data_IF_582685350330
#
_entry.id   IF_582685350330
#
_cell.length_a   1.000
_cell.length_b   1.000
_cell.length_c   1.000
_cell.angle_alpha   90.00
_cell.angle_beta   90.00
_cell.angle_gamma   90.00
#
_symmetry.space_group_name_H-M   'P 1'
#
loop_
_entity.id
_entity.type
_entity.pdbx_description
1 polymer ?
#
# COMPACT_ATOMS: atom_id res chain seq x y z
N UNK A 1 -18.96 25.88 -18.80
CA UNK A 1 -19.39 25.12 -17.98
C UNK A 1 -18.58 24.20 -17.63
N UNK A 2 -17.46 24.02 -16.41
CA UNK A 2 -16.81 23.07 -16.44
C UNK A 2 -17.20 21.94 -16.18
N UNK A 3 -17.09 20.41 -16.46
CA UNK A 3 -17.39 19.54 -15.76
C UNK A 3 -16.76 18.97 -15.00
N UNK A 4 -17.98 19.36 -13.40
CA UNK A 4 -17.86 19.20 -12.06
C UNK A 4 -16.96 17.61 -12.08
N UNK A 5 -16.14 17.62 -11.72
CA UNK A 5 -15.38 16.71 -11.38
C UNK A 5 -15.95 15.03 -11.16
N UNK A 6 -16.35 14.27 -12.26
CA UNK A 6 -16.85 13.07 -12.16
C UNK A 6 -15.78 12.33 -11.49
N UNK A 7 -15.58 12.28 -10.09
CA UNK A 7 -14.83 11.64 -8.83
C UNK A 7 -15.10 10.06 -9.82
N UNK A 8 -13.65 9.70 -10.54
CA UNK A 8 -13.45 8.67 -11.70
C UNK A 8 -13.58 7.36 -10.49
N UNK A 9 -14.68 6.83 -9.85
CA UNK A 9 -14.47 5.50 -9.16
C UNK A 9 -14.89 4.64 -9.51
N UNK A 10 -15.16 4.55 -10.92
CA UNK A 10 -14.88 3.01 -11.48
C UNK A 10 -13.26 2.79 -12.01
N UNK A 11 -12.29 3.51 -12.29
CA UNK A 11 -11.18 3.68 -12.42
C UNK A 11 -10.50 3.08 -10.95
N UNK A 12 -10.96 3.90 -10.11
CA UNK A 12 -10.58 3.01 -8.67
C UNK A 12 -11.02 1.77 -8.14
N UNK A 13 -12.11 1.43 -8.58
CA UNK A 13 -12.58 -0.32 -9.02
C UNK A 13 -11.63 -1.20 -9.30
N UNK A 14 -11.51 -0.94 -10.77
CA UNK A 14 -10.16 -1.86 -11.83
C UNK A 14 -9.22 -1.34 -11.07
N UNK A 15 -8.61 -0.71 -10.60
CA UNK A 15 -7.35 -0.70 -10.16
C UNK A 15 -7.08 -1.79 -8.93
N UNK A 16 -8.10 -1.57 -8.22
CA UNK A 16 -8.10 -2.13 -6.73
C UNK A 16 -8.26 -3.81 -7.21
N UNK A 17 -9.33 -4.02 -7.94
CA UNK A 17 -9.57 -5.46 -8.43
C UNK A 17 -8.23 -5.92 -9.41
N UNK A 18 -7.60 -5.47 -10.17
CA UNK A 18 -6.61 -5.51 -10.66
C UNK A 18 -5.35 -6.20 -9.62
N UNK A 19 -5.55 -5.25 -8.64
CA UNK A 19 -4.40 -5.22 -7.12
C UNK A 19 -4.94 -6.54 -6.56
N UNK A 20 -6.14 -6.59 -6.27
CA UNK A 20 -6.25 -8.03 -5.52
C UNK A 20 -5.97 -9.35 -6.76
N UNK A 21 -6.25 -9.20 -7.78
CA UNK A 21 -5.51 -10.44 -8.71
C UNK A 21 -4.08 -10.38 -8.41
N UNK A 22 -3.49 -9.23 -8.97
CA UNK A 22 -2.05 -9.88 -8.82
C UNK A 22 -1.68 -10.17 -7.33
N UNK A 23 -1.98 -9.69 -6.05
CA UNK A 23 -1.63 -10.18 -4.83
C UNK A 23 -1.89 -11.60 -4.84
N UNK A 24 -3.34 -12.42 -5.27
CA UNK A 24 -3.01 -13.76 -5.37
C UNK A 24 -1.91 -14.18 -6.05
N UNK A 25 -1.83 -13.92 -7.42
CA UNK A 25 -0.72 -14.46 -8.49
C UNK A 25 0.25 -14.62 -7.53
N UNK A 26 1.12 -13.50 -6.85
CA UNK A 26 2.30 -13.07 -6.06
C UNK A 26 1.74 -14.17 -4.90
N UNK A 27 1.21 -14.69 -4.17
CA UNK A 27 0.83 -15.36 -2.91
C UNK A 27 1.20 -16.86 -3.24
N UNK A 28 0.34 -16.81 -4.64
CA UNK A 28 0.53 -18.41 -5.04
C UNK A 28 2.21 -18.92 -5.76
N UNK A 29 2.97 -17.79 -6.42
CA UNK A 29 4.21 -18.17 -6.99
C UNK A 29 5.58 -17.85 -5.59
N UNK A 30 4.82 -17.32 -4.40
CA UNK A 30 5.92 -17.60 -3.63
C UNK A 30 5.98 -18.58 -2.71
N UNK A 31 4.66 -19.11 -2.47
CA UNK A 31 4.89 -20.36 -1.82
C UNK A 31 5.06 -21.35 -2.58
N UNK A 32 5.34 -21.18 -4.19
CA UNK A 32 5.89 -22.79 -4.73
C UNK A 32 7.51 -22.69 -4.61
N UNK A 33 8.09 -21.46 -4.38
CA UNK A 33 9.09 -21.52 -4.45
C UNK A 33 9.63 -20.28 -2.64
N UNK A 34 9.22 -20.99 -1.52
CA UNK A 34 9.46 -19.88 -0.53
C UNK A 34 10.56 -19.74 0.04
N UNK A 35 10.99 -18.37 0.91
CA UNK A 35 12.18 -18.23 1.07
C UNK A 35 12.31 -19.14 2.86
N UNK A 36 13.40 -19.72 3.61
CA UNK A 36 13.57 -20.60 4.30
C UNK A 36 12.55 -19.47 5.97
N UNK A 37 12.66 -18.25 5.44
CA UNK A 37 11.95 -17.79 6.83
C UNK A 37 11.27 -16.11 6.22
N UNK A 38 10.35 -15.50 7.12
CA UNK A 38 9.68 -14.90 6.83
C UNK A 38 8.30 -14.82 6.10
N UNK A 39 8.28 -16.04 5.03
CA UNK A 39 7.04 -16.12 4.21
C UNK A 39 5.55 -16.16 5.18
N UNK A 40 5.51 -16.64 6.31
CA UNK A 40 4.45 -16.14 7.14
C UNK A 40 4.23 -14.53 7.54
N UNK A 41 4.97 -13.64 7.73
CA UNK A 41 4.72 -12.52 8.05
C UNK A 41 4.15 -11.95 6.71
N UNK A 42 4.93 -12.24 5.42
CA UNK A 42 4.76 -11.63 4.44
C UNK A 42 3.26 -12.48 4.06
N UNK A 43 3.03 -13.59 3.82
CA UNK A 43 1.66 -13.94 3.60
C UNK A 43 0.14 -13.19 4.37
N UNK A 44 0.40 -12.91 5.94
CA UNK A 44 -0.22 -12.14 6.56
C UNK A 44 -0.23 -10.93 6.30
N UNK A 45 1.16 -10.04 5.85
CA UNK A 45 0.68 -8.55 5.50
C UNK A 45 -0.19 -8.71 3.90
N UNK A 46 0.36 -9.60 3.31
CA UNK A 46 -0.30 -9.76 1.83
C UNK A 46 -2.03 -9.77 1.97
N UNK A 47 -2.35 -10.81 2.48
CA UNK A 47 -3.93 -11.23 3.28
C UNK A 47 -4.61 -10.01 3.88
N UNK A 48 -3.81 -8.88 4.71
CA UNK A 48 -3.93 -8.16 5.48
C UNK A 48 -4.22 -6.70 4.04
N UNK A 49 -3.50 -6.96 3.15
CA UNK A 49 -3.55 -6.00 1.85
C UNK A 49 -5.02 -6.42 1.26
N UNK A 50 -4.84 -7.52 0.89
CA UNK A 50 -6.10 -8.38 0.46
C UNK A 50 -7.56 -7.87 0.74
N UNK A 51 -7.49 -7.64 1.97
CA UNK A 51 -9.10 -7.21 2.71
C UNK A 51 -8.92 -5.45 2.62
N UNK A 52 -8.05 -5.10 2.91
CA UNK A 52 -8.13 -3.86 2.75
C UNK A 52 -8.59 -3.15 0.92
N UNK A 53 -7.97 -3.48 -0.10
CA UNK A 53 -8.55 -3.47 -1.59
C UNK A 53 -9.34 -4.30 -1.92
N UNK A 54 -10.48 -5.41 -0.97
CA UNK A 54 -12.15 -5.79 -1.06
C UNK A 54 -12.14 -4.66 -0.43
N UNK A 55 -12.48 -3.68 0.89
CA UNK A 55 -12.54 -3.06 1.00
C UNK A 55 -13.05 -1.37 0.41
N UNK A 56 -11.98 -1.39 -0.23
CA UNK A 56 -11.75 -0.34 -0.97
C UNK A 56 -12.67 -0.31 -2.07
N UNK A 57 -13.02 -1.76 -2.92
CA UNK A 57 -13.52 -2.15 -4.02
C UNK A 57 -15.24 -1.93 -3.66
N UNK A 58 -15.14 -2.42 -2.29
CA UNK A 58 -16.99 -2.33 -1.69
C UNK A 58 -17.42 -0.95 -1.26
N UNK A 59 -16.32 0.30 -0.96
CA UNK A 59 -16.65 1.48 -0.22
C UNK A 59 -16.84 2.72 -2.24
N UNK A 60 -15.96 2.05 -2.88
CA UNK A 60 -15.78 2.96 -4.57
C UNK A 60 -17.28 2.00 -5.03
N UNK A 61 -17.45 0.94 -4.98
CA UNK A 61 -18.59 0.71 -5.45
C UNK A 61 -20.14 1.49 -4.81
N UNK A 62 -20.18 1.51 -3.17
CA UNK A 62 -20.95 2.12 -2.92
C UNK A 62 -21.39 3.65 -3.09
N UNK A 63 -20.04 4.43 -3.24
CA UNK A 63 -20.18 5.71 -3.87
C UNK A 63 -20.41 5.89 -5.20
N UNK A 64 -20.15 4.74 -5.95
CA UNK A 64 -20.99 5.18 -7.49
C UNK A 64 -22.04 4.70 -7.38
N UNK A 65 -22.62 3.42 -6.90
CA UNK A 65 -24.23 3.77 -6.82
C UNK A 65 -24.82 5.15 -6.04
N UNK A 66 -24.20 5.35 -5.14
CA UNK A 66 -24.85 6.64 -4.09
C UNK A 66 -24.79 7.63 -4.86
N UNK A 67 -24.01 7.60 -6.36
CA UNK A 67 -24.05 8.77 -6.76
C UNK A 67 -24.93 8.66 -7.51
N UNK A 68 -25.90 8.18 -8.24
CA UNK A 68 -26.47 8.06 -9.47
C UNK A 68 -27.95 8.27 -8.48
N UNK A 69 -28.06 8.69 -7.43
CA UNK A 69 -29.42 9.19 -7.23
C UNK A 69 -29.18 10.26 -5.94
N UNK A 70 -29.97 11.10 -6.84
CA UNK A 70 -30.24 13.02 -6.54
C UNK A 70 -30.67 13.16 -5.37
N UNK A 71 -30.79 12.13 -4.46
CA UNK A 71 -31.57 12.46 -2.85
C UNK A 71 -30.42 12.21 -1.75
N UNK A 72 -29.54 11.76 -2.18
CA UNK A 72 -27.90 11.71 -1.57
C UNK A 72 -26.95 12.49 -1.56
N UNK A 73 -26.84 13.09 0.34
CA UNK A 73 -26.06 14.20 0.49
C UNK A 73 -24.72 14.01 -0.24
N UNK A 74 -23.94 14.98 -1.08
CA UNK A 74 -22.61 14.66 -1.53
C UNK A 74 -21.78 14.58 -0.31
N UNK A 75 -22.11 15.05 0.58
CA UNK A 75 -21.16 14.51 1.68
C UNK A 75 -20.56 13.20 2.56
N UNK A 76 -22.12 12.73 2.00
CA UNK A 76 -21.82 11.03 2.42
C UNK A 76 -21.10 9.81 1.16
N UNK A 77 -21.33 10.62 -0.17
CA UNK A 77 -20.60 9.69 -1.11
C UNK A 77 -18.63 10.32 -0.91
N UNK A 78 -18.62 11.23 -0.38
CA UNK A 78 -17.00 11.94 -0.02
C UNK A 78 -16.87 11.01 1.25
N UNK A 79 -17.52 10.45 1.80
CA UNK A 79 -17.19 9.65 3.32
C UNK A 79 -16.32 8.23 2.61
N UNK A 80 -17.36 7.68 2.02
CA UNK A 80 -16.84 6.55 0.99
C UNK A 80 -15.68 6.50 0.29
N UNK A 81 -15.66 7.67 -0.60
CA UNK A 81 -14.41 7.78 -1.61
C UNK A 81 -13.17 7.62 -0.89
N UNK A 82 -13.14 8.85 0.62
CA UNK A 82 -11.95 8.86 1.61
C UNK A 82 -11.97 7.96 1.71
N UNK A 83 -13.18 6.83 2.72
CA UNK A 83 -12.68 5.67 2.94
C UNK A 83 -12.17 4.65 1.95
N UNK A 84 -12.30 4.61 1.07
CA UNK A 84 -11.90 3.64 0.14
C UNK A 84 -10.39 3.92 -0.06
N UNK A 85 -10.20 5.23 -0.67
CA UNK A 85 -8.06 5.48 -0.96
C UNK A 85 -7.87 5.83 0.50
N UNK A 86 -8.49 5.83 1.37
CA UNK A 86 -7.62 5.22 2.61
C UNK A 86 -7.17 3.72 2.76
N UNK A 87 -8.08 2.63 2.53
CA UNK A 87 -7.91 1.39 2.68
C UNK A 87 -6.95 1.02 1.89
N UNK A 88 -6.97 1.65 0.26
CA UNK A 88 -6.49 1.39 -0.77
C UNK A 88 -4.74 1.70 -0.34
N UNK A 89 -4.68 2.39 -0.04
CA UNK A 89 -3.53 3.53 0.44
C UNK A 89 -2.62 2.53 1.57
N UNK A 90 -3.26 2.05 2.75
CA UNK A 90 -2.58 1.35 3.40
C UNK A 90 -2.56 -0.19 2.82
N UNK A 91 -3.57 -0.72 2.54
CA UNK A 91 -3.11 -2.18 1.22
C UNK A 91 -1.71 -2.07 0.88
N UNK A 92 -1.98 -0.97 0.12
CA UNK A 92 -0.76 -0.43 -0.80
C UNK A 92 0.98 -0.49 -0.11
N UNK A 93 0.85 -0.13 1.20
CA UNK A 93 1.72 -0.03 2.51
C UNK A 93 1.88 -1.49 2.58
N UNK A 94 0.90 -2.15 2.88
CA UNK A 94 1.28 -3.25 3.24
C UNK A 94 1.89 -4.79 2.58
N UNK A 95 1.66 -4.33 0.96
CA UNK A 95 2.02 -5.09 -0.26
C UNK A 95 3.72 -4.27 -0.13
N UNK A 96 4.23 -3.05 0.08
CA UNK A 96 5.20 -2.62 -0.06
C UNK A 96 6.07 -3.85 0.76
N UNK A 97 5.49 -3.36 2.28
CA UNK A 97 6.20 -3.81 3.48
C UNK A 97 6.23 -5.39 3.00
N UNK A 98 5.15 -6.29 2.86
CA UNK A 98 5.78 -7.53 2.32
C UNK A 98 6.70 -8.17 1.40
N UNK A 99 6.64 -7.11 0.11
CA UNK A 99 7.63 -7.51 -0.85
C UNK A 99 9.38 -7.01 0.01
N UNK A 100 9.34 -6.43 0.04
CA UNK A 100 10.62 -5.28 1.04
C UNK A 100 11.15 -6.72 2.32
N UNK A 101 10.43 -7.10 2.89
CA UNK A 101 10.49 -8.22 3.97
C UNK A 101 10.87 -9.41 3.27
N UNK A 102 10.15 -9.75 1.49
CA UNK A 102 10.11 -11.38 0.78
C UNK A 102 11.46 -10.87 0.14
N UNK A 103 11.49 -9.91 -0.78
CA UNK A 103 13.40 -9.88 -1.49
C UNK A 103 14.57 -9.94 -0.37
N UNK A 104 14.17 -9.08 1.12
CA UNK A 104 15.32 -9.30 2.02
C UNK A 104 15.69 -10.80 2.69
N UNK A 105 14.46 -11.87 2.28
CA UNK A 105 14.73 -13.05 2.49
C UNK A 105 15.67 -14.04 1.75
N UNK A 106 14.45 -13.37 0.46
CA UNK A 106 15.28 -14.20 -0.86
C UNK A 106 16.95 -14.08 -0.76
N UNK A 107 17.13 -12.61 -0.58
CA UNK A 107 18.34 -11.92 -0.56
C UNK A 107 19.70 -12.99 0.27
N UNK A 108 19.18 -12.55 1.86
CA UNK A 108 20.02 -13.51 2.71
C UNK A 108 19.79 -14.69 2.48
N UNK A 109 19.07 -15.48 2.32
CA UNK A 109 19.34 -16.97 1.70
C UNK A 109 20.00 -17.10 0.47
N UNK A 110 20.27 -16.71 -0.44
CA UNK A 110 20.59 -16.52 -1.54
C UNK A 110 22.78 -15.78 -1.38
N UNK A 111 22.36 -15.14 -0.36
CA UNK A 111 23.97 -14.02 -0.29
C UNK A 111 24.34 -14.76 0.82
N UNK A 112 24.43 -15.86 1.77
CA UNK A 112 24.20 -17.00 2.93
C UNK A 112 24.64 -15.08 3.98
N UNK A 113 23.84 -14.65 4.36
CA UNK A 113 23.94 -13.22 4.91
C UNK A 113 24.90 -12.00 4.66
N UNK A 114 25.75 -11.79 3.61
CA UNK A 114 26.18 -10.41 3.30
C UNK A 114 25.12 -9.49 3.12
N UNK A 115 25.64 -8.71 3.57
CA UNK A 115 24.99 -7.03 3.73
C UNK A 115 24.61 -6.62 2.51
N UNK A 116 24.95 -7.19 1.05
CA UNK A 116 24.05 -6.91 -0.17
C UNK A 116 22.55 -7.21 0.08
N UNK A 117 22.61 -8.13 0.75
CA UNK A 117 20.33 -8.32 1.41
C UNK A 117 19.81 -7.03 1.95
N UNK A 118 20.39 -6.06 2.54
CA UNK A 118 20.19 -4.82 2.55
C UNK A 118 19.82 -3.63 1.93
N UNK A 119 20.47 -3.48 0.73
CA UNK A 119 20.47 -2.87 -0.02
C UNK A 119 19.05 -2.81 -0.89
N UNK A 120 18.25 -3.79 -1.56
CA UNK A 120 17.30 -4.43 -1.95
C UNK A 120 16.06 -3.29 -1.09
N UNK A 121 15.85 -3.87 0.41
CA UNK A 121 14.96 -2.88 0.77
C UNK A 121 14.99 -1.82 0.92
N UNK A 122 16.12 -1.27 0.96
CA UNK A 122 16.73 0.18 1.45
C UNK A 122 15.97 0.65 -0.01
N UNK A 123 16.90 0.44 -1.22
CA UNK A 123 16.35 1.21 -2.42
C UNK A 123 15.13 1.20 -3.09
N UNK A 124 14.14 0.00 -2.50
CA UNK A 124 13.02 0.15 -2.81
C UNK A 124 12.11 1.14 -1.95
N UNK A 125 12.32 0.99 -0.85
CA UNK A 125 11.11 1.70 0.49
C UNK A 125 11.79 3.25 0.04
N UNK A 126 13.28 4.02 -0.41
CA UNK A 126 13.78 5.05 -0.50
C UNK A 126 12.81 5.57 -2.08
N UNK A 127 13.03 4.51 -3.61
CA UNK A 127 11.98 5.10 -4.29
C UNK A 127 10.87 4.86 -4.35
N UNK A 128 10.11 4.27 -3.39
CA UNK A 128 8.64 4.70 -3.08
C UNK A 128 8.43 6.13 -2.18
N UNK A 129 9.73 6.42 -1.39
CA UNK A 129 9.43 7.38 -0.47
C UNK A 129 9.66 8.80 -1.49
N UNK A 130 10.76 8.90 -2.52
CA UNK A 130 10.83 9.73 -3.49
C UNK A 130 9.51 9.62 -4.71
N UNK A 131 8.89 9.21 -4.90
CA UNK A 131 7.78 9.19 -5.94
C UNK A 131 6.74 9.41 -5.18
N UNK A 132 6.89 8.85 -3.76
CA UNK A 132 5.33 9.85 -2.94
C UNK A 132 5.87 11.10 -2.51
N UNK A 133 6.87 11.55 -2.90
CA UNK A 133 7.57 12.82 -2.29
C UNK A 133 7.49 14.06 -3.83
N UNK A 134 7.30 13.32 -5.15
CA UNK A 134 6.89 14.45 -6.36
C UNK A 134 5.60 14.36 -6.37
N UNK A 135 5.15 12.99 -5.78
CA UNK A 135 3.62 13.40 -6.51
C UNK A 135 2.98 14.24 -5.33
N UNK A 136 3.55 14.34 -4.02
CA UNK A 136 3.07 15.34 -3.25
C UNK A 136 3.76 16.91 -3.82
N UNK A 137 4.51 17.28 -4.15
CA UNK A 137 4.83 18.50 -5.08
C UNK A 137 4.22 19.00 -6.06
N UNK A 138 4.11 17.75 -6.94
CA UNK A 138 2.86 18.23 -8.05
C UNK A 138 1.21 18.18 -7.39
N UNK A 139 0.74 17.35 -6.36
CA UNK A 139 -0.11 17.85 -5.84
C UNK A 139 -0.93 18.87 -5.31
N UNK A 140 0.48 19.25 -4.92
CA UNK A 140 0.09 21.09 -3.80
C UNK A 140 0.49 22.08 -4.56
N UNK A 141 0.84 22.21 -5.71
CA UNK A 141 1.38 23.26 -6.44
C UNK A 141 -0.48 23.74 -7.16
N UNK A 142 -1.33 23.11 -6.75
CA UNK A 142 -2.53 23.61 -7.62
C UNK A 142 -3.61 23.91 -6.66
N UNK A 143 -3.83 24.18 -5.37
CA UNK A 143 -4.49 25.02 -4.60
C UNK A 143 -4.77 25.05 -3.39
N UNK A 144 -4.95 25.79 -2.30
CA UNK A 144 -5.48 25.82 -0.96
C UNK A 144 -6.10 24.94 -0.27
N UNK A 145 -5.57 24.62 0.95
CA UNK A 145 -5.79 25.09 2.35
C UNK A 145 -6.67 24.01 2.95
N UNK A 146 -6.84 22.81 2.09
CA UNK A 146 -6.99 20.97 2.81
C UNK A 146 -5.49 20.42 3.38
N UNK A 147 -4.38 20.72 3.34
CA UNK A 147 -2.79 20.41 3.61
C UNK A 147 -2.70 19.55 4.71
N UNK A 148 -3.18 19.34 5.62
CA UNK A 148 -2.80 19.39 7.26
C UNK A 148 -3.56 17.59 7.15
N UNK A 149 -4.56 17.60 7.27
CA UNK A 149 -5.32 16.37 6.98
C UNK A 149 -5.08 14.66 5.95
N UNK A 150 -4.62 15.22 4.62
CA UNK A 150 -3.90 14.05 4.08
C UNK A 150 -2.36 14.27 4.35
N UNK A 151 -1.59 14.97 5.34
CA UNK A 151 0.01 14.96 5.49
C UNK A 151 -0.29 13.59 7.09
N UNK A 152 -1.49 13.61 7.41
CA UNK A 152 -1.35 12.91 8.67
C UNK A 152 -1.76 11.28 7.95
N UNK A 153 -2.62 11.00 7.27
CA UNK A 153 -2.77 9.42 6.53
C UNK A 153 -1.48 9.19 6.39
N UNK A 154 -0.21 10.17 5.22
CA UNK A 154 0.74 9.35 4.52
C UNK A 154 1.54 9.53 5.69
N UNK A 155 1.77 10.41 6.28
CA UNK A 155 3.08 10.40 7.52
C UNK A 155 2.85 9.00 8.14
N UNK A 156 1.51 8.28 8.40
CA UNK A 156 1.35 7.45 8.97
C UNK A 156 2.12 5.90 8.12
N UNK A 157 1.62 6.06 6.87
CA UNK A 157 2.27 4.94 6.40
C UNK A 157 3.93 4.96 6.06
N UNK A 158 4.91 6.22 5.78
CA UNK A 158 5.96 6.35 6.17
C UNK A 158 6.52 5.86 7.20
N UNK A 159 5.58 5.90 8.39
CA UNK A 159 6.18 5.89 9.52
C UNK A 159 6.45 4.16 10.11
N UNK A 160 4.99 3.13 9.38
CA UNK A 160 4.84 2.18 8.93
C UNK A 160 5.81 1.57 8.66
N UNK A 161 6.37 2.51 7.07
CA UNK A 161 7.36 1.44 6.67
C UNK A 161 8.88 1.63 7.12
N UNK A 162 9.01 2.90 7.54
CA UNK A 162 10.22 3.09 8.47
C UNK A 162 10.27 2.16 9.37
N UNK A 163 9.49 1.90 9.85
CA UNK A 163 9.37 0.69 11.26
C UNK A 163 9.76 -0.45 11.12
N UNK A 164 9.50 -0.85 9.68
CA UNK A 164 9.31 -2.13 9.15
C UNK A 164 11.04 -2.08 8.72
N UNK A 165 11.24 -1.34 7.98
CA UNK A 165 13.18 -0.99 7.28
C UNK A 165 13.95 -1.39 8.96
N UNK A 166 13.64 -0.79 10.30
CA UNK A 166 14.49 -1.04 11.19
C UNK A 166 14.42 -2.40 11.81
N UNK A 167 12.67 -3.20 11.72
CA UNK A 167 12.68 -4.59 11.98
C UNK A 167 13.61 -5.56 11.17
N UNK A 168 13.70 -4.89 9.81
CA UNK A 168 14.61 -6.08 9.01
C UNK A 168 15.99 -5.47 9.33
N UNK A 169 16.49 -4.15 9.72
CA UNK A 169 18.41 -4.15 10.34
C UNK A 169 18.25 -4.67 11.15
N UNK A 170 17.72 -5.24 12.37
CA UNK A 170 17.29 -5.87 13.67
C UNK A 170 17.29 -7.12 13.50
N UNK A 171 16.51 -7.94 12.39
CA UNK A 171 16.42 -9.20 11.75
C UNK A 171 18.05 -9.93 10.95
N UNK A 172 18.28 -8.76 10.65
CA UNK A 172 19.74 -8.91 10.12
C UNK A 172 21.08 -9.19 10.90
N UNK A 173 21.29 -7.89 12.02
CA UNK A 173 21.91 -8.55 13.31
C UNK A 173 21.34 -9.13 14.39
N UNK A 174 20.12 -10.25 14.19
CA UNK A 174 20.09 -11.39 14.61
C UNK A 174 19.31 -11.07 16.32
N UNK A 175 19.10 -9.40 15.96
CA UNK A 175 18.42 -9.13 17.44
C UNK A 175 17.05 -9.55 17.73
N UNK A 176 16.18 -9.72 16.55
CA UNK A 176 14.99 -9.90 16.21
C UNK A 176 14.82 -10.94 15.35
N UNK A 177 13.61 -11.85 14.95
CA UNK A 177 13.62 -12.74 14.00
C UNK A 177 12.14 -12.28 13.25
N UNK A 178 11.90 -11.89 12.01
CA UNK A 178 10.95 -11.79 11.61
C UNK A 178 10.20 -13.74 10.87
N UNK A 179 9.15 -13.19 11.63
CA UNK A 179 8.93 -15.40 11.34
C UNK A 179 8.21 -15.50 9.79
#
# INVERSE_FOLDING_TARGET
MAKQDEVNVKDWIVLSTTLIGALLTILALIWQFKPKHGIITVTFLLMMAFILFINSVTANSRAHYESQFEEISAKKIKRFINFAEYTFGLGFTFVIIGFVILGYKYLIDFTNGHIMALILPVVILLLAWILMFIYNIISYSGGKGLKVVRNLKRNLWLLIEIGFLVLIILDYYQVFKII
#
